data_IF_668153112878
#
_entry.id   IF_668153112878
#
_cell.length_a   1.000
_cell.length_b   1.000
_cell.length_c   1.000
_cell.angle_alpha   90.00
_cell.angle_beta   90.00
_cell.angle_gamma   90.00
#
_symmetry.space_group_name_H-M   'P 1'
#
loop_
_entity.id
_entity.type
_entity.pdbx_description
1 polymer ?
#
# COMPACT_ATOMS: atom_id res chain seq x y z
N UNK A 1 32.82 -23.16 -10.54
CA UNK A 1 33.25 -23.23 -9.54
C UNK A 1 32.91 -22.15 -8.52
N UNK A 2 31.67 -22.36 -8.02
CA UNK A 2 31.06 -21.44 -7.37
C UNK A 2 31.66 -21.48 -5.42
N UNK A 3 32.75 -20.89 -5.20
CA UNK A 3 32.51 -21.01 -3.74
C UNK A 3 31.71 -21.24 -2.64
N UNK A 4 31.79 -22.03 -2.12
CA UNK A 4 30.91 -22.41 -0.77
C UNK A 4 30.89 -21.38 0.50
N UNK A 5 30.78 -20.27 0.33
CA UNK A 5 30.88 -19.09 1.31
C UNK A 5 30.09 -19.42 2.25
N UNK A 6 30.49 -20.06 3.65
CA UNK A 6 29.76 -20.63 4.81
C UNK A 6 29.99 -19.16 5.69
N UNK A 7 28.81 -18.16 5.54
CA UNK A 7 28.62 -17.36 6.11
C UNK A 7 27.92 -17.16 7.40
N UNK A 8 28.71 -16.72 8.80
CA UNK A 8 28.33 -17.02 9.78
C UNK A 8 28.02 -15.94 10.67
N UNK A 9 27.15 -15.42 12.03
CA UNK A 9 26.95 -14.46 12.95
C UNK A 9 26.60 -13.42 11.98
N UNK A 10 27.08 -12.22 12.42
CA UNK A 10 26.52 -10.65 11.72
C UNK A 10 26.08 -10.79 10.38
N UNK A 11 27.52 -11.12 9.48
CA UNK A 11 27.20 -11.09 8.25
C UNK A 11 26.03 -12.03 7.31
N UNK A 12 25.84 -12.53 8.53
CA UNK A 12 24.79 -13.74 7.46
C UNK A 12 23.09 -13.01 8.02
N UNK A 13 23.44 -12.16 9.16
CA UNK A 13 22.15 -11.02 9.44
C UNK A 13 21.73 -10.20 8.37
N UNK A 14 23.09 -9.63 8.32
CA UNK A 14 23.05 -8.32 6.53
C UNK A 14 22.21 -9.09 5.73
N UNK A 15 22.79 -10.33 5.68
CA UNK A 15 22.29 -11.17 3.96
C UNK A 15 21.14 -11.26 4.24
N UNK A 16 20.72 -11.80 5.25
CA UNK A 16 19.20 -12.18 5.67
C UNK A 16 18.27 -10.95 5.61
N UNK A 17 18.47 -9.67 5.86
CA UNK A 17 17.80 -8.27 6.14
C UNK A 17 18.11 -7.64 4.37
N UNK A 18 19.24 -8.16 3.23
CA UNK A 18 19.27 -7.92 1.86
C UNK A 18 18.05 -8.96 1.51
N UNK A 19 17.87 -10.07 1.95
CA UNK A 19 16.95 -11.01 1.17
C UNK A 19 15.65 -10.81 1.23
N UNK A 20 15.46 -10.16 2.66
CA UNK A 20 13.74 -9.37 2.74
C UNK A 20 13.54 -8.34 2.52
N UNK A 21 14.40 -7.67 1.94
CA UNK A 21 14.39 -6.25 0.83
C UNK A 21 14.36 -6.52 -0.20
N UNK A 22 14.76 -7.62 -1.01
CA UNK A 22 14.51 -7.85 -2.25
C UNK A 22 13.03 -8.72 -2.25
N UNK A 23 12.49 -9.70 -1.20
CA UNK A 23 11.36 -9.92 -1.06
C UNK A 23 9.89 -8.92 -1.41
N UNK A 24 10.42 -7.85 -0.22
CA UNK A 24 9.61 -6.90 -0.29
C UNK A 24 9.00 -5.96 -1.56
N UNK A 25 10.36 -6.17 -1.92
CA UNK A 25 10.16 -5.36 -3.30
C UNK A 25 9.19 -5.68 -4.46
N UNK A 26 9.91 -7.70 -4.44
CA UNK A 26 8.75 -8.57 -5.30
C UNK A 26 7.72 -8.54 -5.38
N UNK A 27 6.98 -7.83 -3.60
CA UNK A 27 5.82 -8.04 -3.49
C UNK A 27 5.35 -9.40 -2.93
N UNK A 28 4.16 -9.33 -2.48
CA UNK A 28 3.26 -10.61 -2.05
C UNK A 28 3.21 -11.52 -2.58
N UNK A 29 3.02 -11.51 -4.04
CA UNK A 29 2.03 -12.25 -4.94
C UNK A 29 3.57 -13.03 -5.79
N UNK A 30 4.79 -12.83 -5.64
CA UNK A 30 5.70 -13.57 -6.28
C UNK A 30 6.68 -14.13 -4.83
N UNK A 31 7.02 -13.25 -3.56
CA UNK A 31 7.79 -13.73 -2.51
C UNK A 31 6.90 -13.04 -1.75
N UNK A 32 6.19 -14.24 -0.99
CA UNK A 32 5.55 -14.18 0.38
C UNK A 32 6.62 -14.01 1.52
N UNK A 33 6.65 -13.08 2.02
CA UNK A 33 7.73 -13.26 3.51
C UNK A 33 7.42 -14.10 4.56
N UNK A 34 7.62 -15.14 4.62
CA UNK A 34 7.25 -16.29 5.68
C UNK A 34 8.69 -16.84 5.87
N UNK A 35 9.14 -17.64 7.34
CA UNK A 35 10.21 -18.14 7.55
C UNK A 35 10.77 -19.34 6.71
N UNK A 36 9.77 -20.10 5.98
CA UNK A 36 9.99 -21.68 5.05
C UNK A 36 10.06 -20.73 3.78
N UNK A 37 9.75 -19.65 3.21
CA UNK A 37 9.94 -18.90 1.69
C UNK A 37 11.40 -18.25 1.63
N UNK A 38 11.61 -17.77 2.87
CA UNK A 38 12.94 -17.36 3.23
C UNK A 38 14.37 -18.32 3.18
N UNK A 39 13.85 -19.56 3.84
CA UNK A 39 14.81 -20.41 4.16
C UNK A 39 14.84 -21.15 2.99
N UNK A 40 14.14 -21.27 1.70
CA UNK A 40 13.75 -22.29 0.88
C UNK A 40 15.43 -21.10 -0.69
N UNK A 41 14.71 -19.81 -0.34
CA UNK A 41 15.63 -18.85 -1.04
C UNK A 41 16.88 -18.70 -0.85
N UNK A 42 17.08 -18.69 0.61
CA UNK A 42 18.90 -18.59 1.14
C UNK A 42 19.53 -19.71 0.79
N UNK A 43 18.58 -21.00 0.88
CA UNK A 43 19.08 -22.36 0.72
C UNK A 43 19.10 -22.16 -1.06
N UNK A 44 18.50 -22.27 -1.67
CA UNK A 44 19.20 -21.83 -3.20
C UNK A 44 19.88 -21.18 -3.32
N UNK A 45 20.52 -19.87 -3.24
CA UNK A 45 21.34 -19.24 -2.98
C UNK A 45 22.89 -19.65 -2.80
N UNK A 46 22.70 -20.86 -2.02
CA UNK A 46 23.76 -21.71 -1.40
C UNK A 46 24.37 -20.82 -0.11
N UNK A 47 23.37 -19.87 0.57
CA UNK A 47 24.03 -18.90 1.55
C UNK A 47 23.73 -19.87 3.04
N UNK A 48 22.83 -20.76 3.38
CA UNK A 48 22.74 -21.44 4.57
C UNK A 48 22.88 -22.92 3.92
N UNK A 49 23.19 -23.69 4.87
CA UNK A 49 23.34 -25.27 5.16
C UNK A 49 22.46 -25.62 6.25
N UNK A 50 22.05 -25.23 7.28
CA UNK A 50 21.36 -25.69 8.39
C UNK A 50 19.98 -25.02 7.64
N UNK A 51 19.07 -26.07 8.61
CA UNK A 51 17.52 -25.79 8.61
C UNK A 51 17.38 -24.37 9.42
N UNK A 52 15.46 -24.66 9.26
CA UNK A 52 14.89 -23.46 9.79
C UNK A 52 15.02 -22.77 10.97
N UNK A 53 15.99 -23.67 11.93
CA UNK A 53 16.32 -23.68 13.36
C UNK A 53 17.32 -22.13 12.99
N UNK A 54 17.93 -22.10 11.92
CA UNK A 54 18.91 -21.06 11.80
C UNK A 54 17.94 -19.61 11.56
N UNK A 55 16.60 -19.60 11.37
CA UNK A 55 15.87 -18.70 11.31
C UNK A 55 15.38 -18.00 12.63
N UNK A 56 15.22 -19.66 13.48
CA UNK A 56 14.29 -19.17 14.67
C UNK A 56 15.25 -18.70 15.87
N UNK A 57 16.60 -18.05 15.89
CA UNK A 57 16.94 -17.00 16.47
C UNK A 57 15.98 -15.78 16.64
N UNK A 58 16.16 -15.11 17.68
CA UNK A 58 15.04 -14.46 18.21
C UNK A 58 15.11 -13.43 17.63
N UNK A 59 16.43 -12.40 17.15
CA UNK A 59 16.50 -10.95 16.49
C UNK A 59 16.48 -11.33 15.14
N UNK A 60 16.36 -12.56 14.42
CA UNK A 60 15.81 -13.20 13.04
C UNK A 60 14.83 -13.47 12.69
N UNK A 61 13.93 -14.20 13.62
CA UNK A 61 12.66 -14.03 13.93
C UNK A 61 11.67 -12.75 13.78
N UNK A 62 12.45 -11.62 14.81
CA UNK A 62 11.83 -10.14 14.78
C UNK A 62 11.99 -9.31 13.55
N UNK A 63 13.25 -9.47 12.70
CA UNK A 63 13.39 -9.27 11.37
C UNK A 63 12.17 -9.65 10.39
N UNK A 64 12.18 -11.10 10.59
CA UNK A 64 11.04 -11.61 9.45
C UNK A 64 9.91 -11.24 10.12
N UNK A 65 9.71 -11.18 11.00
CA UNK A 65 8.25 -10.26 11.38
C UNK A 65 7.85 -8.80 10.54
N UNK A 66 8.94 -8.17 11.15
CA UNK A 66 8.91 -6.89 10.72
C UNK A 66 9.09 -6.46 9.23
N UNK A 67 9.53 -7.62 8.73
CA UNK A 67 9.55 -7.27 6.97
C UNK A 67 8.41 -7.82 6.28
N UNK A 68 7.44 -8.89 6.74
CA UNK A 68 6.29 -9.59 6.51
C UNK A 68 5.47 -8.37 7.07
N UNK A 69 5.42 -7.11 8.24
CA UNK A 69 4.68 -7.13 8.34
C UNK A 69 4.10 -5.50 7.58
N UNK A 70 5.33 -5.07 7.52
CA UNK A 70 5.80 -4.16 5.72
C UNK A 70 5.36 -4.36 5.12
N UNK A 71 5.21 -5.66 4.15
CA UNK A 71 4.24 -6.76 3.19
C UNK A 71 3.16 -6.53 3.01
N UNK A 72 2.43 -6.37 4.20
CA UNK A 72 1.05 -6.56 4.55
C UNK A 72 0.85 -5.34 4.18
N UNK A 73 1.69 -4.07 4.13
CA UNK A 73 1.08 -2.76 4.57
C UNK A 73 0.17 -2.77 5.58
N UNK A 74 0.66 -3.00 6.76
CA UNK A 74 -0.23 -3.17 8.39
C UNK A 74 -0.38 -1.93 8.64
N UNK A 75 0.48 -1.07 8.27
CA UNK A 75 -0.05 0.71 8.94
C UNK A 75 -1.11 1.44 8.18
N UNK A 76 -1.79 0.80 7.18
CA UNK A 76 -2.93 0.75 6.65
C UNK A 76 -4.24 0.57 6.62
N UNK A 77 -4.29 -0.53 7.64
CA UNK A 77 -4.94 -2.01 7.98
C UNK A 77 -5.26 -1.26 9.54
N UNK A 78 -6.99 -0.73 9.46
CA UNK A 78 -7.62 -1.37 11.06
C UNK A 78 -7.08 -2.23 12.28
N UNK A 79 -7.05 -1.98 13.22
CA UNK A 79 -6.82 -2.73 14.70
C UNK A 79 -7.82 -4.14 14.25
N UNK A 80 -8.84 -4.32 13.65
CA UNK A 80 -9.75 -5.63 13.53
C UNK A 80 -8.68 -5.99 12.48
N UNK A 81 -8.51 -5.41 11.35
CA UNK A 81 -8.16 -5.97 9.98
C UNK A 81 -6.09 -6.64 10.56
N UNK A 82 -5.64 -5.88 11.40
CA UNK A 82 -4.36 -6.18 12.16
C UNK A 82 -4.67 -7.43 12.83
N UNK A 83 -5.62 -7.92 13.44
CA UNK A 83 -5.83 -9.02 14.25
C UNK A 83 -6.19 -10.34 13.07
N UNK A 84 -7.13 -10.05 12.15
CA UNK A 84 -6.99 -11.09 11.08
C UNK A 84 -5.77 -11.58 10.37
N UNK A 85 -4.98 -10.73 9.78
CA UNK A 85 -3.31 -10.86 9.83
C UNK A 85 -2.84 -11.63 10.50
N UNK A 86 -2.72 -11.34 11.85
CA UNK A 86 -1.82 -12.03 13.15
C UNK A 86 -2.28 -13.05 13.19
N UNK A 87 -3.89 -13.38 12.95
CA UNK A 87 -4.43 -14.70 13.20
C UNK A 87 -4.50 -15.19 12.36
N UNK A 88 -3.38 -15.19 11.23
CA UNK A 88 -2.96 -15.92 9.91
C UNK A 88 -4.45 -15.91 8.44
N UNK A 89 -5.75 -15.29 9.34
CA UNK A 89 -6.66 -14.94 8.29
C UNK A 89 -6.47 -14.08 7.29
N UNK A 90 -5.32 -13.63 6.66
CA UNK A 90 -4.65 -12.62 5.66
C UNK A 90 -5.72 -12.63 4.24
N UNK A 91 -6.40 -13.44 3.98
CA UNK A 91 -7.18 -13.25 3.01
C UNK A 91 -8.67 -12.48 3.29
N UNK A 92 -9.00 -12.93 4.65
CA UNK A 92 -10.43 -12.27 5.43
C UNK A 92 -9.90 -11.08 6.01
N UNK A 93 -8.62 -10.50 6.31
CA UNK A 93 -8.31 -9.16 6.53
C UNK A 93 -8.03 -8.29 5.00
N UNK A 94 -7.82 -9.25 4.01
CA UNK A 94 -8.17 -8.46 2.33
C UNK A 94 -9.36 -8.37 2.41
N UNK A 95 -10.53 -9.23 2.11
CA UNK A 95 -11.63 -8.63 1.88
C UNK A 95 -12.35 -7.35 2.85
N UNK A 96 -11.87 -7.59 3.61
CA UNK A 96 -12.63 -6.91 5.07
C UNK A 96 -11.94 -5.34 4.62
N UNK A 97 -10.87 -5.10 4.19
CA UNK A 97 -9.84 -3.82 3.80
C UNK A 97 -10.80 -3.73 2.13
N UNK A 98 -11.00 -4.38 1.55
CA UNK A 98 -11.97 -4.13 0.06
C UNK A 98 -13.42 -3.48 0.62
N UNK A 99 -14.25 -3.87 1.08
CA UNK A 99 -15.32 -3.92 1.58
C UNK A 99 -15.26 -2.28 2.39
N UNK A 100 -14.51 -1.92 3.27
CA UNK A 100 -14.23 -0.57 3.73
C UNK A 100 -13.59 -0.18 2.84
N UNK A 101 -13.05 -0.04 2.14
CA UNK A 101 -12.48 0.89 0.92
C UNK A 101 -13.93 1.60 -0.06
N UNK A 102 -14.56 0.28 -0.44
CA UNK A 102 -15.90 0.75 -1.12
C UNK A 102 -16.83 1.39 -0.42
N UNK A 103 -17.09 0.99 0.92
CA UNK A 103 -18.09 1.80 1.45
C UNK A 103 -17.56 3.24 1.46
N UNK A 104 -16.36 3.72 2.05
CA UNK A 104 -15.58 4.56 2.08
C UNK A 104 -15.39 5.64 0.69
N UNK A 105 -15.16 4.83 -0.42
CA UNK A 105 -15.49 5.68 -1.95
C UNK A 105 -16.81 6.24 -1.78
N UNK A 106 -17.65 4.87 -1.99
CA UNK A 106 -19.06 5.90 -1.91
C UNK A 106 -19.89 6.66 -1.25
N UNK A 107 -19.17 6.92 0.14
CA UNK A 107 -19.43 8.19 0.81
C UNK A 107 -18.89 9.42 0.08
N UNK A 108 -17.75 9.45 -0.36
CA UNK A 108 -17.00 10.13 -0.62
C UNK A 108 -17.44 10.67 -1.65
N UNK A 109 -17.83 9.99 -2.60
CA UNK A 109 -18.68 9.94 -3.79
C UNK A 109 -20.18 11.12 -3.63
N UNK A 110 -20.71 10.30 -3.23
CA UNK A 110 -22.11 11.08 -2.24
C UNK A 110 -21.47 12.64 -1.93
N UNK A 111 -20.34 12.94 -0.83
CA UNK A 111 -20.25 13.95 -0.62
C UNK A 111 -19.63 14.76 -1.70
N UNK A 112 -19.12 14.55 -2.82
CA UNK A 112 -18.51 15.42 -4.07
C UNK A 112 -19.51 15.50 -4.62
N UNK A 113 -20.71 14.90 -4.87
CA UNK A 113 -21.78 14.74 -5.96
C UNK A 113 -22.67 16.28 -4.95
N UNK A 114 -23.15 15.95 -3.64
CA UNK A 114 -23.46 16.91 -3.03
C UNK A 114 -22.67 18.27 -2.83
N UNK A 115 -21.47 18.47 -2.98
CA UNK A 115 -20.65 19.66 -3.01
C UNK A 115 -21.05 20.65 -4.84
N UNK A 116 -21.10 19.21 -5.46
CA UNK A 116 -20.92 19.96 -6.84
C UNK A 116 -22.58 20.59 -7.57
N UNK A 117 -23.49 19.81 -6.10
CA UNK A 117 -24.79 20.90 -6.48
C UNK A 117 -24.81 22.01 -5.57
N UNK A 118 -24.28 21.95 -4.63
CA UNK A 118 -24.08 23.58 -3.88
C UNK A 118 -23.25 24.14 -4.43
N UNK A 119 -22.53 23.89 -5.52
CA UNK A 119 -21.70 24.82 -6.20
C UNK A 119 -22.63 25.54 -7.71
N UNK A 120 -23.15 24.51 -7.78
CA UNK A 120 -23.86 25.02 -9.11
C UNK A 120 -25.19 25.67 -8.40
N UNK A 121 -25.46 25.15 -7.65
CA UNK A 121 -26.98 25.93 -6.94
C UNK A 121 -26.37 27.57 -6.70
N UNK A 122 -24.91 27.93 -6.16
CA UNK A 122 -24.10 29.36 -6.07
C UNK A 122 -24.22 29.65 -7.18
N UNK A 123 -23.63 28.92 -8.20
CA UNK A 123 -23.39 29.91 -9.47
C UNK A 123 -24.78 30.16 -10.28
N UNK A 124 -25.95 29.49 -9.80
CA UNK A 124 -27.22 30.08 -10.57
C UNK A 124 -27.98 30.83 -9.66
N UNK A 125 -27.92 31.36 -7.95
CA UNK A 125 -28.04 32.21 -7.50
C UNK A 125 -27.51 33.58 -7.73
N UNK A 126 -25.78 33.73 -8.25
CA UNK A 126 -25.22 34.31 -8.11
C UNK A 126 -25.35 35.30 -9.87
N UNK A 127 -25.43 34.37 -10.84
CA UNK A 127 -26.37 34.52 -12.17
C UNK A 127 -27.62 35.21 -12.18
N UNK A 128 -28.60 34.97 -11.84
CA UNK A 128 -29.93 35.22 -10.94
C UNK A 128 -30.02 36.85 -10.82
N UNK A 129 -29.18 36.58 -9.44
CA UNK A 129 -29.34 37.89 -8.62
C UNK A 129 -28.38 39.16 -8.49
N UNK A 130 -27.30 38.73 -9.68
CA UNK A 130 -26.50 39.45 -9.61
C UNK A 130 -25.87 39.94 -11.17
N UNK A 131 -25.44 41.24 -11.93
CA UNK A 131 -25.13 41.18 -12.85
C UNK A 131 -23.79 40.47 -13.42
N UNK A 132 -22.93 40.04 -12.29
CA UNK A 132 -21.70 39.55 -12.49
C UNK A 132 -21.45 37.91 -13.06
N UNK A 133 -20.59 38.47 -14.48
CA UNK A 133 -20.58 36.85 -15.27
C UNK A 133 -19.05 35.96 -14.13
N UNK A 134 -20.04 35.16 -14.35
CA UNK A 134 -19.17 34.15 -12.98
C UNK A 134 -18.03 33.11 -14.23
N UNK A 135 -18.07 33.37 -15.28
CA UNK A 135 -17.61 32.98 -16.33
C UNK A 135 -15.78 33.38 -16.45
N UNK A 136 -16.26 34.60 -15.92
CA UNK A 136 -14.66 35.51 -16.03
C UNK A 136 -14.07 35.41 -14.40
N UNK A 137 -14.83 34.83 -13.57
CA UNK A 137 -14.33 34.79 -11.83
C UNK A 137 -13.53 33.45 -11.94
N UNK A 138 -14.29 32.28 -12.70
CA UNK A 138 -13.95 31.00 -12.12
C UNK A 138 -12.70 30.63 -13.63
N UNK A 139 -12.43 31.69 -15.00
CA UNK A 139 -11.59 31.39 -15.89
C UNK A 139 -9.92 31.14 -14.88
N UNK A 140 -9.82 31.71 -14.45
CA UNK A 140 -7.98 31.00 -13.50
C UNK A 140 -7.95 30.12 -13.05
N UNK A 141 -9.28 29.39 -12.38
CA UNK A 141 -9.06 28.12 -11.92
C UNK A 141 -10.00 26.80 -12.88
N UNK A 142 -10.19 27.83 -14.05
CA UNK A 142 -10.24 26.28 -15.27
C UNK A 142 -9.29 25.63 -15.38
N UNK A 143 -9.28 24.38 -15.87
CA UNK A 143 -8.11 24.04 -16.55
C UNK A 143 -8.13 24.42 -17.77
N UNK A 144 -7.23 24.16 -18.47
CA UNK A 144 -6.13 25.18 -19.74
C UNK A 144 -7.56 25.26 -20.78
N UNK A 145 -7.77 23.48 -21.33
CA UNK A 145 -8.75 23.45 -21.78
C UNK A 145 -10.07 23.85 -22.02
N UNK A 146 -10.72 24.35 -20.92
CA UNK A 146 -12.55 25.45 -20.38
C UNK A 146 -11.89 26.14 -20.51
N UNK A 147 -10.53 27.01 -20.40
CA UNK A 147 -10.18 28.33 -20.47
C UNK A 147 -10.67 29.15 -22.00
N UNK A 148 -10.77 28.29 -23.01
CA UNK A 148 -10.77 29.57 -24.05
C UNK A 148 -12.34 28.78 -24.07
N UNK A 149 -13.15 29.87 -24.49
CA UNK A 149 -14.69 30.10 -24.98
C UNK A 149 -14.72 29.99 -26.17
N UNK A 150 -15.74 28.41 -26.13
CA UNK A 150 -16.14 27.77 -27.78
C UNK A 150 -16.53 29.32 -28.24
N UNK A 151 -16.13 29.48 -29.04
CA UNK A 151 -16.88 30.46 -30.09
C UNK A 151 -17.58 29.79 -30.83
N UNK A 152 -19.12 30.25 -30.79
CA UNK A 152 -20.55 29.68 -31.22
C UNK A 152 -20.39 30.80 -32.26
#
# INVERSE_FOLDING_TARGET
>A
MTSKHRVSGKDLDQLIESELLAMEREGLDRAPIKASTLHARLKEKGLISGGLSTLSVPHRRDLIVKYATRQHNLSDLNQQEIDLVTGRRTGAAYIKKAARMESERDIWQQKYQDNLFAVLDLVKEIQVKTPIKIEDILSPFLIRELRIPQKK
#
